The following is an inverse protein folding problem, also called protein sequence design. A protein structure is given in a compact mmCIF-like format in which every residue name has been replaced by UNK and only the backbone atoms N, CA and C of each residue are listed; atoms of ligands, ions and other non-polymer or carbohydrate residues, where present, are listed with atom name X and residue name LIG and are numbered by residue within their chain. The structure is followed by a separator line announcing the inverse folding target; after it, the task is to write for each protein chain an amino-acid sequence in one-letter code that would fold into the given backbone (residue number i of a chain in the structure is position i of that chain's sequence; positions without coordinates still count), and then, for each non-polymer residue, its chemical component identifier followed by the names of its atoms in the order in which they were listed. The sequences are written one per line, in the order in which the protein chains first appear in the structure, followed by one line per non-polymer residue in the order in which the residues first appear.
data_IF_012304925836
#
_entry.id   IF_012304925836
#
_cell.length_a   1.000
_cell.length_b   1.000
_cell.length_c   1.000
_cell.angle_alpha   90.00
_cell.angle_beta   90.00
_cell.angle_gamma   90.00
#
_symmetry.space_group_name_H-M   'P 1'
#
loop_
_entity.id
_entity.type
_entity.pdbx_description
1 polymer ?
#
# COMPACT_ATOMS: atom_id res chain seq x y z
N UNK A 1 13.21 26.72 13.45
CA UNK A 1 12.34 26.79 14.23
C UNK A 1 11.77 28.32 14.03
N UNK A 2 10.79 28.66 14.27
CA UNK A 2 9.91 30.00 14.46
C UNK A 2 9.93 30.42 16.28
N UNK A 3 10.18 31.07 16.33
CA UNK A 3 9.92 31.67 17.64
C UNK A 3 9.16 32.72 18.20
N UNK A 4 8.03 32.92 19.02
CA UNK A 4 7.03 33.57 18.98
C UNK A 4 6.97 33.90 20.78
N UNK A 5 6.87 35.07 20.83
CA UNK A 5 6.60 35.31 22.20
C UNK A 5 5.09 36.41 22.46
N UNK A 6 4.72 35.38 23.49
CA UNK A 6 3.45 35.41 24.24
C UNK A 6 3.28 35.72 25.65
N UNK A 7 2.83 36.17 26.19
CA UNK A 7 2.37 36.30 27.84
C UNK A 7 3.48 35.86 28.66
N UNK A 8 4.84 36.84 28.20
CA UNK A 8 6.42 36.17 28.61
C UNK A 8 6.86 34.71 28.47
N UNK A 9 6.12 34.38 27.79
CA UNK A 9 6.29 32.84 27.26
C UNK A 9 7.17 32.40 25.99
N UNK A 10 8.13 31.82 25.89
CA UNK A 10 8.78 31.70 24.58
C UNK A 10 8.47 30.43 23.90
N UNK A 11 7.34 30.72 22.84
CA UNK A 11 6.96 29.49 21.78
C UNK A 11 7.73 29.31 20.45
N UNK A 12 8.26 28.14 20.79
CA UNK A 12 9.25 27.22 19.71
C UNK A 12 8.11 26.69 18.50
N UNK A 13 7.76 27.30 17.20
CA UNK A 13 6.94 26.84 16.31
C UNK A 13 7.80 25.61 15.42
N UNK A 14 7.63 25.26 14.75
CA UNK A 14 8.79 24.16 13.76
C UNK A 14 8.25 24.52 12.51
N UNK A 15 8.70 24.62 11.71
CA UNK A 15 8.58 25.54 10.06
C UNK A 15 8.56 24.89 9.49
N UNK A 16 9.08 23.69 9.76
CA UNK A 16 9.76 22.71 8.20
C UNK A 16 10.17 21.32 8.86
N UNK A 17 9.84 19.90 8.17
CA UNK A 17 10.88 19.06 8.75
C UNK A 17 11.69 18.79 9.40
N UNK A 18 12.58 19.78 8.95
CA UNK A 18 14.10 20.02 9.58
C UNK A 18 14.08 20.14 11.27
N UNK A 19 12.94 20.76 11.54
CA UNK A 19 13.30 21.22 12.98
C UNK A 19 12.36 20.26 13.82
N UNK A 20 12.17 19.07 13.53
CA UNK A 20 11.47 17.78 14.06
C UNK A 20 12.41 16.59 14.14
N UNK A 21 12.60 15.79 15.46
CA UNK A 21 13.20 14.80 15.34
C UNK A 21 12.07 13.68 14.65
N UNK A 22 12.74 12.69 14.54
CA UNK A 22 11.81 11.35 14.91
C UNK A 22 11.44 10.55 15.73
N UNK A 23 11.86 10.65 16.73
CA UNK A 23 11.47 11.01 17.91
C UNK A 23 10.11 11.93 18.27
N UNK A 24 9.87 13.15 18.04
CA UNK A 24 8.97 13.34 18.01
C UNK A 24 7.69 13.01 16.76
N UNK A 25 8.03 12.54 15.86
CA UNK A 25 7.20 12.33 14.59
C UNK A 25 6.52 10.62 15.32
N UNK A 26 7.26 9.92 15.56
CA UNK A 26 6.43 8.74 16.33
C UNK A 26 5.65 8.83 17.50
N UNK A 27 5.76 9.93 18.23
CA UNK A 27 4.75 10.36 19.39
C UNK A 27 3.10 10.62 19.03
N UNK A 28 2.97 10.94 17.54
CA UNK A 28 1.98 11.29 16.64
C UNK A 28 1.18 10.39 15.57
N UNK A 29 2.39 9.95 14.87
CA UNK A 29 2.21 8.74 13.68
C UNK A 29 0.94 7.77 13.81
N UNK A 30 1.03 7.29 15.27
CA UNK A 30 -0.04 6.35 15.39
C UNK A 30 -1.54 7.34 15.53
N UNK A 31 -1.46 8.69 15.86
CA UNK A 31 -2.75 9.34 16.39
C UNK A 31 -3.44 9.36 15.39
N UNK A 32 -5.02 8.76 15.64
CA UNK A 32 -6.09 8.65 14.32
C UNK A 32 -6.38 10.38 14.87
N UNK A 33 -6.14 11.77 13.72
CA UNK A 33 -6.55 12.84 14.10
C UNK A 33 -8.09 12.71 13.88
N UNK A 34 -8.99 12.45 14.91
CA UNK A 34 -10.67 12.42 14.72
C UNK A 34 -11.18 13.61 14.46
N UNK A 35 -10.82 14.09 15.31
CA UNK A 35 -11.27 15.90 15.76
C UNK A 35 -10.95 16.79 15.71
N UNK A 36 -11.18 18.21 15.99
CA UNK A 36 -10.48 18.94 15.90
C UNK A 36 -9.25 19.86 17.39
N UNK A 37 -10.27 18.78 18.28
CA UNK A 37 -9.73 18.73 19.87
C UNK A 37 -8.05 17.86 19.68
N UNK A 38 -8.14 16.80 19.09
CA UNK A 38 -6.38 16.08 18.39
C UNK A 38 -5.94 16.60 17.73
N UNK A 39 -6.72 17.70 16.68
CA UNK A 39 -5.76 18.51 15.90
C UNK A 39 -5.05 19.24 17.10
N UNK A 40 -5.61 19.80 18.04
CA UNK A 40 -4.91 20.79 18.78
C UNK A 40 -4.19 20.12 19.95
N UNK A 41 -4.13 19.03 19.95
CA UNK A 41 -3.12 18.60 21.05
C UNK A 41 -1.98 18.48 20.00
N UNK A 42 -1.88 17.43 18.74
CA UNK A 42 -0.89 17.45 17.87
C UNK A 42 -0.29 18.91 17.67
N UNK A 43 -0.85 20.15 17.82
CA UNK A 43 -0.31 21.57 17.67
C UNK A 43 0.41 21.58 18.54
N UNK A 44 -0.01 21.55 19.98
CA UNK A 44 0.08 21.97 21.55
C UNK A 44 1.50 20.95 21.90
N UNK A 45 1.52 20.01 21.66
CA UNK A 45 2.66 18.51 21.61
C UNK A 45 3.67 19.04 20.61
N UNK A 46 3.82 19.29 19.30
CA UNK A 46 4.61 20.09 17.93
C UNK A 46 5.38 21.20 18.88
N UNK A 47 4.83 22.07 19.38
CA UNK A 47 4.76 23.60 19.66
C UNK A 47 5.82 23.04 21.23
N UNK A 48 5.25 21.98 21.78
CA UNK A 48 5.87 22.05 23.42
C UNK A 48 5.27 22.93 24.30
N UNK A 49 4.27 23.76 23.54
CA UNK A 49 3.15 24.06 24.80
C UNK A 49 2.07 23.62 25.69
N UNK A 50 2.03 24.23 26.87
CA UNK A 50 0.90 24.00 27.20
C UNK A 50 -0.36 23.72 26.72
N UNK A 51 -1.14 22.91 26.75
CA UNK A 51 -2.49 22.90 25.71
C UNK A 51 -4.28 23.54 26.34
N UNK A 52 -4.20 23.67 27.82
CA UNK A 52 -5.01 24.92 28.23
C UNK A 52 -4.76 25.68 27.57
N UNK A 53 -2.97 26.58 27.91
CA UNK A 53 -2.51 27.91 27.11
C UNK A 53 -2.58 27.77 25.62
N UNK A 54 -2.67 27.00 25.18
CA UNK A 54 -2.87 27.16 23.22
C UNK A 54 -4.76 27.46 23.28
N UNK A 55 -5.30 26.88 24.09
CA UNK A 55 -7.29 27.01 24.12
C UNK A 55 -7.40 28.27 24.82
N UNK A 56 -6.58 28.76 25.35
CA UNK A 56 -6.76 30.63 26.10
C UNK A 56 -6.22 31.22 25.32
N UNK A 57 -5.38 31.02 24.04
CA UNK A 57 -4.52 31.67 23.39
C UNK A 57 -5.29 32.79 22.48
N UNK A 58 -5.33 33.72 21.96
CA UNK A 58 -5.93 34.86 21.15
C UNK A 58 -5.57 33.92 19.71
N UNK A 59 -6.71 34.08 19.05
CA UNK A 59 -7.33 33.32 17.39
C UNK A 59 -6.07 33.69 16.42
N UNK A 60 -5.23 34.83 16.46
CA UNK A 60 -4.44 35.02 15.97
C UNK A 60 -3.20 34.70 16.17
N UNK A 61 -2.75 34.33 17.64
CA UNK A 61 -1.54 33.30 17.67
C UNK A 61 -2.26 31.56 16.90
N UNK A 62 -3.00 31.47 16.96
CA UNK A 62 -3.81 29.71 17.09
C UNK A 62 -3.35 30.01 15.42
N UNK A 63 -3.92 30.97 14.45
CA UNK A 63 -4.22 30.90 12.92
C UNK A 63 -2.12 31.51 12.52
N UNK A 64 -1.43 31.97 13.56
CA UNK A 64 -0.09 32.19 13.30
C UNK A 64 0.51 30.80 13.26
N UNK A 65 0.56 29.76 14.40
CA UNK A 65 0.80 28.37 14.39
C UNK A 65 0.65 27.72 13.53
N UNK A 66 -0.19 27.33 13.01
CA UNK A 66 -1.58 26.71 11.94
C UNK A 66 -1.20 26.91 10.75
N UNK A 67 -0.51 28.02 10.14
CA UNK A 67 -0.14 28.88 9.08
C UNK A 67 1.78 27.90 9.28
N UNK A 68 2.41 28.19 10.47
CA UNK A 68 4.19 27.51 10.27
C UNK A 68 3.57 26.45 10.09
N UNK A 69 2.92 25.33 10.81
CA UNK A 69 2.82 23.92 11.13
C UNK A 69 2.42 23.43 9.83
N UNK A 70 1.95 23.99 8.75
CA UNK A 70 1.09 23.74 7.40
C UNK A 70 1.79 22.65 6.31
N UNK A 71 3.08 22.84 6.61
CA UNK A 71 3.63 22.02 6.12
C UNK A 71 3.78 20.49 6.41
N UNK A 72 3.22 20.39 7.67
CA UNK A 72 2.75 18.98 7.97
C UNK A 72 1.56 18.06 6.80
N UNK A 73 0.58 19.12 6.54
CA UNK A 73 -0.45 18.69 5.57
C UNK A 73 0.13 17.91 4.21
N UNK A 74 1.13 18.05 4.18
CA UNK A 74 1.15 18.05 2.46
C UNK A 74 3.02 17.39 2.49
N UNK A 75 2.75 16.21 3.19
CA UNK A 75 4.06 15.47 3.42
C UNK A 75 4.29 14.62 1.89
N UNK A 76 3.90 15.57 0.16
CA UNK A 76 5.13 14.60 -0.72
C UNK A 76 6.51 14.52 -0.39
N UNK A 77 7.03 13.09 0.28
CA UNK A 77 8.24 13.34 0.28
C UNK A 77 8.84 12.19 -0.85
N UNK A 78 9.90 12.62 -1.65
CA UNK A 78 10.46 12.01 -2.61
C UNK A 78 11.21 10.95 -1.63
N UNK A 79 11.36 9.69 -2.43
CA UNK A 79 11.73 8.39 -1.33
C UNK A 79 12.87 8.53 -1.37
N UNK A 80 13.83 8.18 -0.85
CA UNK A 80 15.29 8.25 -0.53
C UNK A 80 15.87 6.65 0.09
N UNK A 81 17.30 6.03 -0.54
CA UNK A 81 17.78 5.40 0.40
C UNK A 81 18.62 5.29 1.01
N UNK A 82 19.51 6.61 1.30
CA UNK A 82 20.26 7.13 1.75
C UNK A 82 20.77 8.28 2.47
N UNK A 83 21.14 8.27 3.73
CA UNK A 83 21.28 9.58 4.68
C UNK A 83 22.79 9.79 4.90
N UNK A 84 23.02 10.69 4.97
CA UNK A 84 24.04 11.46 5.78
C UNK A 84 23.71 11.90 7.26
N UNK A 85 25.00 11.16 8.13
CA UNK A 85 24.46 11.17 9.95
C UNK A 85 26.14 11.57 10.36
N UNK A 86 25.97 12.80 10.57
CA UNK A 86 27.98 13.40 11.20
C UNK A 86 28.70 12.57 10.31
N UNK A 87 28.46 13.17 9.38
CA UNK A 87 30.14 12.74 7.83
C UNK A 87 29.67 11.68 7.73
N UNK A 88 28.77 10.46 8.03
CA UNK A 88 28.70 9.35 7.60
C UNK A 88 27.73 8.79 7.00
N UNK A 89 27.69 7.91 6.02
CA UNK A 89 26.97 7.60 5.32
C UNK A 89 26.14 5.95 5.23
N UNK A 90 24.87 6.45 5.48
CA UNK A 90 24.60 5.19 5.73
C UNK A 90 23.18 4.72 4.72
N UNK A 91 22.74 3.10 4.02
CA UNK A 91 22.20 2.78 3.13
C UNK A 91 20.74 1.96 3.60
N UNK A 92 20.32 1.91 2.91
CA UNK A 92 19.03 0.90 3.00
C UNK A 92 19.44 -0.03 2.55
N UNK A 93 19.32 -1.16 3.12
CA UNK A 93 20.16 -2.12 2.63
C UNK A 93 18.62 -3.62 1.98
N UNK A 94 19.09 -3.80 0.88
CA UNK A 94 17.72 -3.94 -0.48
C UNK A 94 17.39 -5.36 0.78
N UNK A 95 15.99 -5.58 0.04
CA UNK A 95 14.95 -6.87 0.53
C UNK A 95 15.90 -7.90 0.37
N UNK A 96 16.92 -8.33 -1.07
CA UNK A 96 17.27 -9.67 -1.31
C UNK A 96 18.76 -10.03 -0.81
N UNK A 97 19.40 -9.23 0.22
CA UNK A 97 20.72 -8.86 1.13
C UNK A 97 20.15 -9.44 2.37
N UNK A 98 18.45 -9.23 2.99
CA UNK A 98 18.46 -9.69 4.22
C UNK A 98 18.82 -10.74 4.76
N UNK A 99 19.31 -10.86 5.72
CA UNK A 99 19.38 -12.63 6.91
C UNK A 99 18.21 -12.85 7.18
N UNK A 100 18.56 -13.80 7.29
CA UNK A 100 17.10 -14.48 8.15
C UNK A 100 17.10 -14.33 9.39
N UNK A 101 17.72 -13.80 10.31
CA UNK A 101 17.31 -13.09 11.33
C UNK A 101 17.52 -11.42 11.63
N UNK A 102 17.93 -10.67 10.44
CA UNK A 102 17.23 -9.13 10.38
C UNK A 102 16.08 -9.51 10.31
N UNK A 103 15.44 -10.05 9.10
CA UNK A 103 13.90 -10.64 8.67
C UNK A 103 12.90 -10.80 10.06
N UNK A 104 13.54 -12.22 11.23
CA UNK A 104 12.85 -12.24 12.31
C UNK A 104 12.81 -10.76 13.11
N UNK A 105 14.10 -9.70 13.24
CA UNK A 105 13.85 -8.81 13.83
C UNK A 105 13.09 -7.65 13.54
N UNK A 106 12.83 -7.43 12.28
CA UNK A 106 12.02 -6.60 11.00
C UNK A 106 10.40 -7.17 11.73
N UNK A 107 10.25 -8.47 11.49
CA UNK A 107 8.68 -9.03 11.78
C UNK A 107 8.25 -8.84 13.11
N UNK A 108 9.26 -9.15 14.29
CA UNK A 108 9.16 -9.42 15.47
C UNK A 108 8.78 -7.42 15.92
N UNK A 109 9.33 -6.60 15.17
CA UNK A 109 9.40 -4.86 15.55
C UNK A 109 7.89 -4.75 14.78
N UNK A 110 7.42 -4.99 13.74
CA UNK A 110 6.28 -4.72 13.13
C UNK A 110 5.00 -5.20 13.74
N UNK A 111 5.38 -6.18 14.61
CA UNK A 111 3.93 -6.71 15.54
C UNK A 111 4.02 -6.41 16.76
N UNK A 112 5.26 -6.06 17.19
CA UNK A 112 5.50 -5.78 18.75
C UNK A 112 4.51 -4.42 19.12
N UNK A 113 3.80 -3.63 20.29
CA UNK A 113 3.39 -2.52 20.62
C UNK A 113 4.02 -1.23 20.98
N UNK A 114 5.15 -1.56 20.43
CA UNK A 114 6.57 -0.14 20.37
C UNK A 114 5.98 1.07 19.94
N UNK A 115 6.37 1.77 20.89
CA UNK A 115 5.99 3.07 20.41
C UNK A 115 7.17 3.83 19.51
N UNK A 116 8.34 3.18 19.07
CA UNK A 116 9.52 3.62 18.25
C UNK A 116 9.52 2.59 17.03
N UNK A 117 8.34 2.07 16.68
CA UNK A 117 8.96 1.12 15.61
C UNK A 117 9.47 1.53 14.29
N UNK A 118 9.42 2.99 13.75
CA UNK A 118 10.24 3.67 12.35
C UNK A 118 11.62 3.35 13.21
N UNK A 119 12.02 3.66 14.05
CA UNK A 119 13.01 4.19 14.47
C UNK A 119 13.94 2.81 14.33
N UNK A 120 13.21 1.92 15.74
CA UNK A 120 13.50 0.21 15.19
C UNK A 120 14.04 0.09 14.25
N UNK A 121 12.97 -0.06 13.43
CA UNK A 121 13.50 -0.68 11.93
C UNK A 121 14.18 0.36 11.22
N UNK A 122 14.29 1.00 10.74
CA UNK A 122 15.70 2.31 10.85
C UNK A 122 17.08 1.70 10.93
N UNK A 123 17.02 1.25 12.32
CA UNK A 123 17.95 0.83 12.99
C UNK A 123 18.36 -0.59 12.29
N UNK A 124 17.65 -1.68 12.01
CA UNK A 124 18.08 -2.24 11.42
C UNK A 124 18.48 -2.74 9.73
N UNK A 125 17.71 -1.89 8.91
CA UNK A 125 17.75 -1.82 7.65
C UNK A 125 18.75 -0.76 7.27
N UNK A 126 18.52 0.13 7.76
CA UNK A 126 19.51 1.64 7.68
C UNK A 126 21.22 1.03 8.13
N UNK A 127 21.63 1.20 7.37
CA UNK A 127 23.60 0.52 7.83
C UNK A 127 24.90 1.51 6.95
N UNK A 128 25.92 1.85 7.57
CA UNK A 128 27.18 1.47 6.30
C UNK A 128 27.18 0.84 5.62
N UNK A 129 28.02 1.79 4.12
CA UNK A 129 28.05 0.20 2.85
C UNK A 129 29.57 -0.56 4.16
N UNK A 130 28.88 -2.18 3.80
CA UNK A 130 29.41 -2.84 4.07
C UNK A 130 29.46 -3.81 5.33
N UNK A 131 28.82 -2.94 6.06
CA UNK A 131 28.93 -3.37 7.43
C UNK A 131 27.39 -4.67 7.69
N UNK A 132 27.71 -5.92 8.32
CA UNK A 132 26.45 -6.78 8.51
C UNK A 132 26.01 -6.54 9.81
N UNK A 133 24.97 -7.08 9.79
CA UNK A 133 23.82 -7.00 10.76
C UNK A 133 24.11 -7.62 11.89
N UNK A 134 24.20 -6.72 13.32
CA UNK A 134 24.57 -7.37 14.57
C UNK A 134 23.65 -6.28 15.28
N UNK A 135 22.75 -7.15 16.16
CA UNK A 135 21.86 -6.97 17.28
C UNK A 135 22.00 -6.14 18.61
N UNK A 136 23.71 -6.10 18.82
CA UNK A 136 24.19 -4.96 19.50
C UNK A 136 24.08 -3.64 18.67
N UNK A 137 24.52 -3.62 17.45
CA UNK A 137 25.30 -2.21 16.64
C UNK A 137 23.33 -1.39 16.51
N UNK A 138 22.44 -2.68 16.03
CA UNK A 138 21.00 -1.59 15.77
C UNK A 138 20.60 -1.27 16.87
N UNK A 139 20.97 -1.69 18.17
CA UNK A 139 20.32 -1.79 19.60
C UNK A 139 21.30 -0.04 20.05
N UNK A 140 22.26 0.36 19.25
CA UNK A 140 22.93 1.76 19.75
C UNK A 140 22.81 2.55 18.72
N UNK A 141 22.46 2.25 17.23
CA UNK A 141 21.96 2.87 16.23
C UNK A 141 20.30 3.46 16.61
N UNK A 142 19.84 3.15 17.37
CA UNK A 142 17.98 2.97 17.61
C UNK A 142 18.26 4.33 18.52
N UNK A 143 18.62 4.74 19.08
CA UNK A 143 19.10 6.28 19.74
C UNK A 143 19.98 7.94 18.34
N UNK A 144 20.45 7.37 17.61
CA UNK A 144 20.94 7.94 16.40
C UNK A 144 19.81 8.29 15.82
N UNK A 145 19.13 7.15 15.54
CA UNK A 145 17.89 7.42 14.18
C UNK A 145 16.71 8.33 15.18
N UNK A 146 16.19 8.44 16.34
CA UNK A 146 15.73 8.54 17.24
C UNK A 146 15.92 10.24 16.80
N UNK A 147 16.92 10.68 17.35
CA UNK A 147 17.44 11.56 17.23
C UNK A 147 17.40 12.49 15.90
N UNK A 148 17.42 11.84 14.75
CA UNK A 148 17.94 12.31 13.12
C UNK A 148 16.75 13.19 12.85
N UNK A 149 16.76 14.02 11.65
CA UNK A 149 15.65 15.34 11.92
C UNK A 149 14.94 14.83 10.70
N UNK A 150 13.26 14.91 10.68
CA UNK A 150 12.41 14.47 9.77
C UNK A 150 12.85 14.30 8.37
N UNK A 151 13.33 15.49 8.05
CA UNK A 151 13.57 15.89 6.84
C UNK A 151 15.00 14.68 6.02
N UNK A 152 15.84 14.09 6.77
CA UNK A 152 16.42 13.27 6.63
C UNK A 152 15.95 11.64 6.68
N UNK A 153 14.71 11.81 8.00
CA UNK A 153 14.54 10.38 8.29
C UNK A 153 13.12 9.89 7.49
N UNK A 154 12.74 10.61 6.83
CA UNK A 154 11.01 10.80 6.33
C UNK A 154 11.65 10.21 4.19
N UNK A 155 12.30 10.51 4.06
CA UNK A 155 12.84 10.07 2.57
C UNK A 155 13.05 8.51 2.82
N UNK A 156 14.04 8.11 3.91
CA UNK A 156 13.81 6.96 4.14
C UNK A 156 12.79 6.06 4.46
N UNK A 157 10.80 6.75 5.41
CA UNK A 157 10.47 5.98 5.24
C UNK A 157 9.24 5.77 4.35
N UNK A 158 9.22 7.07 3.34
CA UNK A 158 8.67 7.26 2.18
C UNK A 158 9.42 6.20 1.04
N UNK A 159 10.66 5.86 1.59
CA UNK A 159 11.14 4.59 0.31
C UNK A 159 9.84 3.31 0.36
N UNK A 160 10.23 2.83 1.84
CA UNK A 160 9.27 1.65 2.13
C UNK A 160 7.92 1.70 2.18
N UNK A 161 6.94 2.61 1.99
CA UNK A 161 5.78 3.31 1.33
C UNK A 161 5.44 3.44 0.23
N UNK A 162 6.55 3.26 -0.72
CA UNK A 162 6.24 3.57 -2.47
C UNK A 162 6.63 1.85 -2.74
N UNK A 163 7.57 1.56 -1.91
CA UNK A 163 7.66 0.08 -2.40
C UNK A 163 6.57 -1.02 -1.87
N UNK A 164 6.26 -0.71 -0.83
CA UNK A 164 4.88 -1.16 -0.10
C UNK A 164 3.55 -1.16 -1.68
N UNK A 165 3.52 0.36 -1.64
CA UNK A 165 2.33 0.19 -2.72
C UNK A 165 2.65 -0.04 -4.20
N UNK A 166 3.67 -0.58 -4.56
CA UNK A 166 4.49 -0.95 -6.18
C UNK A 166 3.83 -2.33 -6.00
N UNK A 167 4.70 -2.98 -4.78
CA UNK A 167 4.23 -4.49 -4.59
C UNK A 167 2.46 -5.00 -4.38
N UNK A 168 1.82 -4.25 -3.79
CA UNK A 168 0.75 -4.51 -3.68
C UNK A 168 -0.09 -4.37 -4.98
N UNK A 169 0.80 -3.20 -5.99
CA UNK A 169 0.10 -2.82 -7.21
C UNK A 169 0.34 -4.31 -8.40
N UNK A 170 1.51 -4.77 -8.11
CA UNK A 170 2.04 -5.94 -8.64
C UNK A 170 0.87 -7.17 -8.44
N UNK A 171 1.01 -6.99 -7.14
CA UNK A 171 0.33 -8.38 -6.50
C UNK A 171 -1.37 -8.34 -6.74
N UNK A 172 -2.06 -7.33 -6.97
CA UNK A 172 -3.59 -7.05 -7.37
C UNK A 172 -3.38 -7.19 -9.10
N UNK A 173 -2.17 -6.84 -9.89
CA UNK A 173 -2.24 -7.50 -11.54
C UNK A 173 -1.98 -9.00 -11.37
N UNK A 174 -1.40 -10.05 -10.54
CA UNK A 174 -1.03 -10.92 -11.00
C UNK A 174 -2.24 -11.59 -9.70
N UNK A 175 -2.89 -11.18 -9.60
CA UNK A 175 -4.23 -11.91 -9.02
C UNK A 175 -5.46 -12.01 -10.27
N UNK A 176 -5.62 -10.80 -10.83
CA UNK A 176 -6.54 -10.19 -11.95
C UNK A 176 -5.88 -11.14 -13.03
N UNK A 177 -4.83 -11.41 -13.42
CA UNK A 177 -4.34 -12.80 -14.81
C UNK A 177 -4.66 -13.93 -14.01
N UNK A 178 -4.65 -14.48 -12.93
CA UNK A 178 -4.64 -15.70 -12.31
C UNK A 178 -6.20 -16.05 -12.46
N UNK A 179 -6.98 -14.62 -12.02
CA UNK A 179 -8.31 -15.19 -12.32
C UNK A 179 -8.92 -15.41 -13.72
N UNK A 180 -8.38 -14.74 -14.60
CA UNK A 180 -8.79 -14.52 -15.98
C UNK A 180 -8.28 -16.05 -16.42
N UNK A 181 -6.63 -16.09 -16.20
CA UNK A 181 -6.80 -17.58 -16.55
C UNK A 181 -7.60 -18.60 -16.13
N UNK A 182 -8.03 -18.81 -14.99
CA UNK A 182 -8.51 -20.01 -14.46
C UNK A 182 -10.88 -19.29 -15.09
N UNK A 183 -10.91 -18.90 -15.68
CA UNK A 183 -11.71 -18.50 -16.50
C UNK A 183 -11.28 -18.94 -17.27
N UNK A 184 -10.56 -18.86 -18.16
CA UNK A 184 -10.38 -19.08 -19.67
C UNK A 184 -10.47 -20.75 -19.58
N UNK A 185 -9.70 -21.40 -18.95
CA UNK A 185 -9.61 -23.29 -17.93
C UNK A 185 -11.28 -23.54 -18.20
N UNK A 186 -12.13 -22.72 -17.63
CA UNK A 186 -13.55 -23.28 -17.17
C UNK A 186 -13.96 -23.00 -18.08
N UNK A 187 -14.22 -21.82 -19.12
CA UNK A 187 -14.76 -21.75 -20.75
C UNK A 187 -14.52 -22.76 -21.32
N UNK A 188 -12.84 -22.73 -21.51
CA UNK A 188 -12.43 -23.87 -22.32
C UNK A 188 -13.41 -25.13 -22.09
N UNK A 189 -12.81 -25.70 -20.77
CA UNK A 189 -13.59 -26.89 -19.98
C UNK A 189 -15.53 -27.24 -20.54
N UNK A 190 -16.20 -25.81 -20.44
CA UNK A 190 -17.36 -26.11 -20.37
C UNK A 190 -17.60 -25.86 -22.10
N UNK A 191 -16.88 -25.23 -23.03
CA UNK A 191 -16.49 -25.65 -24.21
C UNK A 191 -16.81 -27.16 -24.66
N UNK A 192 -15.76 -27.49 -24.27
CA UNK A 192 -15.48 -29.10 -24.95
C UNK A 192 -16.52 -29.88 -24.26
N UNK A 193 -17.54 -29.66 -23.14
CA UNK A 193 -18.51 -30.21 -22.58
C UNK A 193 -19.41 -30.03 -23.60
N UNK A 194 -19.27 -28.61 -23.73
CA UNK A 194 -21.32 -27.79 -24.83
C UNK A 194 -21.17 -28.36 -26.35
N UNK A 195 -19.95 -28.53 -26.78
CA UNK A 195 -19.40 -28.88 -27.71
C UNK A 195 -19.68 -30.69 -28.94
N UNK A 196 -20.21 -30.99 -27.93
CA UNK A 196 -20.95 -32.61 -28.30
C UNK A 196 -22.25 -32.04 -28.67
N UNK A 197 -22.92 -31.72 -28.19
CA UNK A 197 -24.20 -31.10 -28.90
C UNK A 197 -24.14 -30.16 -30.67
N UNK A 198 -23.28 -29.74 -31.07
CA UNK A 198 -22.71 -29.52 -32.07
C UNK A 198 -22.04 -30.77 -33.35
N UNK A 199 -21.73 -31.40 -32.07
CA UNK A 199 -21.43 -32.74 -33.16
C UNK A 199 -22.91 -33.69 -33.46
N UNK A 200 -23.25 -33.69 -32.20
CA UNK A 200 -24.45 -34.62 -32.54
C UNK A 200 -25.60 -33.61 -33.74
N UNK A 201 -25.82 -32.27 -33.93
CA UNK A 201 -26.63 -31.65 -34.53
C UNK A 201 -27.02 -32.33 -36.18
N UNK A 202 -25.67 -32.62 -36.94
CA UNK A 202 -25.67 -33.26 -38.13
C UNK A 202 -26.47 -34.63 -38.23
N UNK A 203 -26.20 -35.07 -37.21
CA UNK A 203 -26.97 -36.47 -37.06
C UNK A 203 -28.33 -36.48 -36.85
N UNK A 204 -28.53 -35.60 -35.83
CA UNK A 204 -30.49 -35.20 -35.79
C UNK A 204 -30.77 -34.67 -37.15
N UNK A 205 -30.37 -33.87 -37.72
CA UNK A 205 -30.49 -33.26 -39.01
C UNK A 205 -30.64 -34.63 -40.25
N UNK A 206 -30.05 -35.34 -40.28
CA UNK A 206 -30.12 -36.46 -41.13
C UNK A 206 -31.00 -37.73 -40.74
N UNK A 207 -31.11 -37.58 -39.59
CA UNK A 207 -32.40 -38.68 -38.87
C UNK A 207 -33.77 -37.84 -39.48
N UNK A 208 -34.05 -36.65 -39.20
CA UNK A 208 -34.90 -35.68 -39.41
C UNK A 208 -35.34 -35.63 -41.13
N UNK A 209 -34.21 -35.90 -42.02
CA UNK A 209 -34.65 -35.73 -43.62
C UNK A 209 -34.82 -37.12 -43.51
N UNK A 210 -34.22 -38.24 -43.18
CA UNK A 210 -35.00 -39.82 -43.91
C UNK A 210 -36.35 -39.75 -43.36
N UNK A 211 -36.73 -39.34 -42.32
CA UNK A 211 -37.90 -39.33 -41.45
C UNK A 211 -38.81 -38.88 -42.91
N UNK A 212 -38.44 -37.46 -43.37
CA UNK A 212 -39.54 -36.28 -44.07
C UNK A 212 -39.45 -36.94 -45.22
N UNK A 213 -38.33 -37.62 -45.56
CA UNK A 213 -38.42 -38.40 -47.29
C UNK A 213 -39.27 -39.38 -47.72
N UNK A 214 -39.00 -40.46 -46.30
CA UNK A 214 -40.01 -41.58 -46.56
C UNK A 214 -41.79 -41.28 -46.21
N UNK A 215 -41.68 -40.19 -45.39
CA UNK A 215 -43.06 -39.75 -45.01
C UNK A 215 -43.53 -39.40 -46.62
N UNK A 216 -42.55 -38.34 -47.59
CA UNK A 216 -43.40 -38.13 -48.62
C UNK A 216 -43.35 -38.96 -49.88
N UNK A 217 -42.56 -40.14 -49.45
CA UNK A 217 -42.24 -40.68 -50.49
C UNK A 217 -43.84 -41.91 -50.37
N UNK A 218 -43.85 -42.21 -49.35
CA UNK A 218 -45.34 -42.94 -48.40
C UNK A 218 -46.69 -41.99 -49.24
N UNK A 219 -46.85 -40.54 -49.15
CA UNK A 219 -47.81 -39.77 -49.26
C UNK A 219 -48.23 -39.90 -50.58
N UNK A 220 -46.35 -39.60 -51.74
CA UNK A 220 -46.46 -39.60 -53.57
C UNK A 220 -47.14 -41.26 -53.88
N UNK A 221 -46.54 -42.30 -52.92
CA UNK A 221 -47.19 -43.72 -53.28
C UNK A 221 -48.85 -43.98 -53.79
N UNK A 222 -49.15 -42.66 -52.70
CA UNK A 222 -50.55 -43.25 -52.92
C UNK A 222 -51.24 -42.41 -53.66
N UNK A 223 -50.65 -41.51 -54.66
CA UNK A 223 -50.98 -40.70 -56.22
C UNK A 223 -50.01 -41.44 -57.13
N UNK A 224 -49.44 -42.35 -57.03
CA UNK A 224 -48.49 -43.38 -58.21
C UNK A 224 -49.84 -44.15 -58.99
N UNK A 225 -50.54 -44.66 -58.55
CA UNK A 225 -51.74 -45.89 -58.85
C UNK A 225 -52.91 -44.79 -59.76
N UNK A 226 -52.73 -43.27 -59.85
CA UNK A 226 -53.49 -42.78 -61.03
C UNK A 226 -52.65 -42.19 -61.53
N UNK A 227 -52.14 -42.74 -62.52
CA UNK A 227 -51.63 -42.58 -63.87
C UNK A 227 -51.16 -43.58 -64.73
N UNK A 228 -52.58 -44.44 -64.77
CA UNK A 228 -52.63 -45.22 -66.66
C UNK A 228 -53.86 -44.95 -66.75
N UNK A 229 -54.02 -43.75 -67.95
CA UNK A 229 -55.84 -44.66 -68.81
C UNK A 229 -55.12 -44.75 -70.09
N UNK A 230 -54.95 -45.84 -70.32
CA UNK A 230 -55.59 -47.04 -71.36
C UNK A 230 -56.33 -48.07 -71.75
#
# INVERSE_FOLDING_TARGET
MLQIEFNDQKISVPQSWADLSLADYEKWFKRILEDQTEYLHMVADLCRMDRELLLNSPVQLYDAISKAISFASNADMEPDTHVNIDGRDYFISPSDELTLGEWIDIEQTLESDSPTKITEMLAIVCRPAGERYNTVTATQRKEMFRNLSCDKALPLVAFFLHKKKKSEAILHHYSMVAAQANRFLKDTKTFVINGDGIKRLPIWQRIRYTYLTRSLEKQLSKFSDSSFTG
#
